data_IF_512248157332
#
_entry.id   IF_512248157332
#
_cell.length_a   1.000
_cell.length_b   1.000
_cell.length_c   1.000
_cell.angle_alpha   90.00
_cell.angle_beta   90.00
_cell.angle_gamma   90.00
#
_symmetry.space_group_name_H-M   'P 1'
#
loop_
_entity.id
_entity.type
_entity.pdbx_description
1 polymer ?
#
# COMPACT_ATOMS: atom_id res chain seq x y z
N UNK A 1 -4.25 -12.21 2.66
CA UNK A 1 -4.13 -11.65 3.95
C UNK A 1 -4.56 -9.96 4.34
N UNK A 2 -3.59 -9.53 3.72
CA UNK A 2 -3.85 -8.46 3.90
C UNK A 2 -5.19 -7.42 2.89
N UNK A 3 -5.81 -8.38 2.20
CA UNK A 3 -7.18 -7.63 1.61
C UNK A 3 -8.15 -8.46 2.01
N UNK A 4 -8.31 -9.40 1.29
CA UNK A 4 -9.28 -9.97 1.22
C UNK A 4 -9.88 -10.74 2.07
N UNK A 5 -9.06 -11.03 3.43
CA UNK A 5 -9.61 -11.40 4.94
C UNK A 5 -10.30 -10.64 5.58
N UNK A 6 -9.68 -9.23 5.88
CA UNK A 6 -10.13 -8.01 6.27
C UNK A 6 -11.93 -7.90 6.09
N UNK A 7 -11.81 -7.63 4.44
CA UNK A 7 -13.11 -7.66 3.69
C UNK A 7 -14.24 -8.43 4.31
N UNK A 8 -13.97 -9.59 3.84
CA UNK A 8 -14.65 -10.77 4.22
C UNK A 8 -15.29 -10.74 5.63
N UNK A 9 -14.60 -10.25 6.56
CA UNK A 9 -14.73 -9.68 8.07
C UNK A 9 -15.81 -9.26 8.25
N UNK A 10 -15.51 -7.78 7.35
CA UNK A 10 -16.03 -6.70 7.40
C UNK A 10 -17.46 -6.65 7.02
N UNK A 11 -17.66 -7.89 6.07
CA UNK A 11 -18.93 -7.95 5.11
C UNK A 11 -19.07 -7.08 3.64
N UNK A 12 -17.30 -6.63 3.26
CA UNK A 12 -17.08 -6.06 2.41
C UNK A 12 -17.04 -7.31 0.66
N UNK A 13 -17.33 -6.79 -0.73
CA UNK A 13 -16.60 -7.50 -1.34
C UNK A 13 -15.21 -7.85 -1.72
N UNK A 14 -14.93 -9.39 -1.61
CA UNK A 14 -13.84 -10.02 -1.08
C UNK A 14 -12.64 -9.26 -2.21
N UNK A 15 -13.37 -9.49 -3.59
CA UNK A 15 -12.86 -9.64 -4.85
C UNK A 15 -12.54 -7.99 -5.51
N UNK A 16 -11.76 -7.40 -5.05
CA UNK A 16 -11.33 -6.37 -5.84
C UNK A 16 -10.64 -6.42 -7.28
N UNK A 17 -10.48 -7.88 -8.12
CA UNK A 17 -9.43 -7.77 -8.79
C UNK A 17 -10.07 -8.68 -10.51
N UNK A 18 -11.37 -8.06 -10.63
CA UNK A 18 -12.24 -8.67 -11.61
C UNK A 18 -12.76 -7.35 -12.87
N UNK A 19 -12.26 -7.94 -14.16
CA UNK A 19 -13.46 -7.20 -14.97
C UNK A 19 -14.23 -6.56 -14.36
N UNK A 20 -14.63 -5.14 -14.42
CA UNK A 20 -15.36 -4.38 -14.39
C UNK A 20 -16.00 -4.01 -12.86
N UNK A 21 -14.67 -4.38 -11.84
CA UNK A 21 -14.85 -3.92 -10.82
C UNK A 21 -13.73 -2.36 -10.69
N UNK A 22 -14.05 -1.53 -10.08
CA UNK A 22 -13.71 -0.35 -9.56
C UNK A 22 -12.31 -0.38 -9.50
N UNK A 23 -11.00 0.06 -9.56
CA UNK A 23 -9.43 -0.08 -9.61
C UNK A 23 -8.92 0.28 -8.15
N UNK A 24 -8.47 -0.92 -7.17
CA UNK A 24 -7.98 -0.92 -5.67
C UNK A 24 -6.53 -1.43 -6.48
N UNK A 25 -5.52 -0.96 -6.41
CA UNK A 25 -4.63 -1.73 -6.84
C UNK A 25 -3.34 -0.70 -6.27
N UNK A 26 -2.57 -1.82 -5.47
CA UNK A 26 -1.28 -1.07 -5.36
C UNK A 26 -0.10 -1.96 -5.91
N UNK A 27 0.90 -0.93 -7.24
CA UNK A 27 2.15 -2.06 -7.42
C UNK A 27 3.47 -2.03 -6.38
N UNK A 28 3.51 -3.04 -6.38
CA UNK A 28 4.87 -3.05 -5.58
C UNK A 28 6.22 -4.00 -6.42
N UNK A 29 7.46 -3.48 -6.33
CA UNK A 29 8.46 -3.93 -6.56
C UNK A 29 8.92 -4.93 -5.33
N UNK A 30 8.97 -6.38 -5.32
CA UNK A 30 9.24 -6.94 -4.39
C UNK A 30 10.68 -6.59 -4.01
N UNK A 31 11.86 -7.03 -4.91
CA UNK A 31 13.37 -6.93 -4.93
C UNK A 31 14.00 -5.66 -4.74
N UNK A 32 13.31 -4.44 -5.02
CA UNK A 32 13.82 -3.21 -4.42
C UNK A 32 14.27 -2.81 -2.56
N UNK A 33 15.27 -2.63 -2.39
CA UNK A 33 15.80 -2.12 -1.57
C UNK A 33 15.87 -1.39 -0.99
N UNK A 34 15.86 -0.54 -0.12
CA UNK A 34 15.44 1.67 0.87
C UNK A 34 15.70 1.08 1.85
N UNK A 35 16.20 2.14 2.72
CA UNK A 35 16.63 3.22 3.72
C UNK A 35 14.86 3.85 4.06
N UNK A 36 14.61 3.50 5.07
CA UNK A 36 13.37 4.12 5.76
C UNK A 36 13.31 5.48 6.29
N UNK A 37 13.43 6.62 5.33
CA UNK A 37 13.29 8.15 5.65
C UNK A 37 12.30 8.79 6.29
N UNK A 38 12.60 9.82 6.76
CA UNK A 38 11.36 10.98 7.42
C UNK A 38 10.79 11.53 5.97
N UNK A 39 11.20 11.64 4.79
CA UNK A 39 10.50 12.41 3.24
C UNK A 39 9.17 11.04 3.10
N UNK A 40 9.45 9.49 3.57
CA UNK A 40 8.50 8.99 3.23
C UNK A 40 7.26 8.92 3.82
N UNK A 41 7.34 9.44 5.45
CA UNK A 41 6.44 9.80 5.72
C UNK A 41 5.32 10.80 5.92
N UNK A 42 3.92 10.60 5.37
CA UNK A 42 2.96 11.67 5.34
C UNK A 42 2.58 12.41 6.61
N UNK A 43 2.35 11.43 7.59
CA UNK A 43 1.94 11.81 8.73
C UNK A 43 2.21 12.89 9.69
N UNK A 44 1.98 13.78 10.22
CA UNK A 44 2.53 15.24 11.21
C UNK A 44 3.08 14.20 12.10
N UNK A 45 3.23 12.86 12.79
CA UNK A 45 4.12 12.88 13.78
C UNK A 45 5.69 12.03 13.10
N UNK A 46 6.62 12.34 13.83
CA UNK A 46 7.82 12.29 13.78
C UNK A 46 8.55 10.80 14.61
N UNK A 47 7.54 10.08 15.20
CA UNK A 47 7.55 8.35 15.72
C UNK A 47 7.71 7.66 15.55
N UNK A 48 7.90 7.40 13.96
CA UNK A 48 8.16 5.87 14.14
C UNK A 48 9.84 4.93 14.06
N UNK A 49 9.49 3.94 14.71
CA UNK A 49 10.40 3.01 15.05
C UNK A 49 11.56 2.66 13.87
N UNK A 50 11.38 2.81 12.65
CA UNK A 50 11.59 2.44 11.17
C UNK A 50 13.06 2.81 11.03
N UNK A 51 12.78 4.48 11.64
CA UNK A 51 13.87 5.37 11.13
C UNK A 51 15.15 5.06 10.87
N UNK A 52 15.95 4.71 9.26
CA UNK A 52 17.07 4.65 9.27
C UNK A 52 16.96 2.93 9.09
N UNK A 53 16.23 2.12 8.97
CA UNK A 53 15.91 0.69 8.82
C UNK A 53 16.09 0.74 7.24
N UNK A 54 16.59 -0.71 6.91
CA UNK A 54 16.52 -0.90 5.42
C UNK A 54 15.33 -2.05 5.44
N UNK A 55 14.44 -1.85 4.29
CA UNK A 55 13.72 -2.58 3.80
C UNK A 55 13.36 -2.67 2.39
N UNK A 56 13.01 -4.02 2.18
CA UNK A 56 12.99 -4.81 0.70
C UNK A 56 11.37 -4.90 0.75
N UNK A 57 11.21 -4.74 -0.68
CA UNK A 57 9.46 -4.08 -1.42
C UNK A 57 9.22 -2.86 -1.15
N UNK A 58 8.81 -2.01 -1.95
CA UNK A 58 8.71 -0.66 -2.04
C UNK A 58 7.92 -0.33 -3.05
N UNK A 59 6.50 0.30 -2.43
CA UNK A 59 5.34 0.76 -3.65
C UNK A 59 5.97 1.76 -4.35
N UNK A 60 5.55 1.23 -5.93
CA UNK A 60 5.62 2.24 -6.88
C UNK A 60 3.90 3.08 -7.11
N UNK A 61 3.16 2.80 -6.86
CA UNK A 61 1.69 3.23 -7.66
C UNK A 61 0.68 2.88 -6.52
N UNK A 62 -0.14 3.49 -6.34
CA UNK A 62 -1.40 3.74 -5.51
C UNK A 62 -2.48 3.72 -6.57
N UNK A 63 -3.75 2.86 -6.85
CA UNK A 63 -4.72 3.57 -7.20
C UNK A 63 -5.66 3.17 -6.57
N UNK A 64 -6.60 4.50 -6.13
CA UNK A 64 -7.98 3.68 -4.87
C UNK A 64 -8.93 4.44 -5.55
N UNK A 65 -10.03 3.83 -6.20
CA UNK A 65 -11.12 3.80 -6.90
C UNK A 65 -11.02 4.93 -7.61
N UNK A 66 -10.02 4.21 -8.94
CA UNK A 66 -9.85 4.30 -10.09
C UNK A 66 -8.46 6.13 -9.76
N UNK A 67 -8.26 6.20 -8.67
CA UNK A 67 -7.54 7.55 -8.78
C UNK A 67 -5.79 7.31 -8.48
N UNK A 68 -5.29 7.74 -9.27
CA UNK A 68 -3.66 7.71 -8.89
C UNK A 68 -3.88 8.42 -7.64
N UNK A 69 -2.94 7.81 -6.01
CA UNK A 69 -2.96 8.37 -4.94
C UNK A 69 -1.60 8.61 -4.70
N UNK A 70 -0.64 7.81 -4.90
CA UNK A 70 0.64 7.68 -4.51
C UNK A 70 1.21 7.29 -5.89
N UNK A 71 2.35 7.87 -6.15
CA UNK A 71 3.55 7.70 -7.52
C UNK A 71 4.57 8.81 -6.76
#
# INVERSE_FOLDING_TARGET
MLTSKPRGIMGFDPNLFAAGKEAEITVLDPDLEWTFGKEHVHSRSINSPYYGEKLKGKIELTISRGQIAIQ
#
